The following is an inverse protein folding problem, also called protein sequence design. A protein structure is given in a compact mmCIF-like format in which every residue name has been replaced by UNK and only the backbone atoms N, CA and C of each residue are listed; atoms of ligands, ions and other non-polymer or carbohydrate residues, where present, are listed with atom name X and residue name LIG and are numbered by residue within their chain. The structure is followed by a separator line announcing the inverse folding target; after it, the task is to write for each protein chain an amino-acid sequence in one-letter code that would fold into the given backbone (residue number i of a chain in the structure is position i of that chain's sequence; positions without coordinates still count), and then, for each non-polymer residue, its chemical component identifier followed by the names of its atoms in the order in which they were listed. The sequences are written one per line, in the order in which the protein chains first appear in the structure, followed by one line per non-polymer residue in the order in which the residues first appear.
data_IF_609389992336
#
_entry.id   IF_609389992336
#
_cell.length_a   1.000
_cell.length_b   1.000
_cell.length_c   1.000
_cell.angle_alpha   90.00
_cell.angle_beta   90.00
_cell.angle_gamma   90.00
#
_symmetry.space_group_name_H-M   'P 1'
#
loop_
_entity.id
_entity.type
_entity.pdbx_description
1 polymer ?
#
# COMPACT_ATOMS: atom_id res chain seq x y z
N UNK A 1 -6.21 -20.26 -9.05
CA UNK A 1 -5.71 -20.19 -7.64
C UNK A 1 -6.04 -18.50 -7.50
N UNK A 2 -6.62 -18.37 -6.73
CA UNK A 2 -6.45 -17.10 -6.38
C UNK A 2 -5.45 -16.35 -5.70
N UNK A 3 -5.26 -15.07 -6.36
CA UNK A 3 -3.97 -14.34 -5.56
C UNK A 3 -4.16 -14.21 -3.61
N UNK A 4 -3.37 -14.39 -3.03
CA UNK A 4 -3.36 -14.44 -1.52
C UNK A 4 -2.86 -13.39 -0.94
N UNK A 5 -2.31 -12.62 -2.01
CA UNK A 5 -1.48 -10.90 -1.39
C UNK A 5 -2.23 -10.19 -2.90
N UNK A 6 -3.10 -9.25 -2.63
CA UNK A 6 -3.36 -8.27 -3.53
C UNK A 6 -3.17 -6.75 -3.27
N UNK A 7 -2.89 -6.26 -4.24
CA UNK A 7 -2.36 -4.81 -3.92
C UNK A 7 -3.77 -4.01 -3.76
N UNK A 8 -3.83 -3.08 -2.90
CA UNK A 8 -4.90 -1.83 -2.49
C UNK A 8 -4.08 -0.83 -2.85
N UNK A 9 -5.19 -0.10 -3.51
CA UNK A 9 -4.92 1.51 -3.49
C UNK A 9 -5.41 2.63 -2.53
N UNK A 10 -4.62 3.30 -1.67
CA UNK A 10 -4.86 3.96 -0.69
C UNK A 10 -4.89 5.73 -0.82
N UNK A 11 -5.70 6.14 -0.78
CA UNK A 11 -5.56 7.70 -0.79
C UNK A 11 -4.84 8.44 0.85
N UNK A 12 -4.02 9.23 0.82
CA UNK A 12 -3.39 10.08 1.82
C UNK A 12 -3.89 11.48 1.44
N UNK A 13 -4.39 12.23 2.38
CA UNK A 13 -4.63 13.80 2.27
C UNK A 13 -3.27 14.25 3.19
N UNK A 14 -2.72 14.73 2.96
CA UNK A 14 -1.66 15.46 3.30
C UNK A 14 -2.08 16.58 3.78
N UNK A 15 -2.22 17.19 5.41
CA UNK A 15 -2.64 18.87 5.95
C UNK A 15 -1.05 19.02 6.29
N UNK A 16 -0.96 20.13 5.26
CA UNK A 16 0.13 20.72 5.78
C UNK A 16 -0.23 21.77 7.26
N UNK A 17 0.47 21.54 8.39
CA UNK A 17 0.04 22.14 9.59
C UNK A 17 0.69 23.74 9.52
N UNK A 18 -0.22 24.02 10.40
CA UNK A 18 -0.20 25.60 10.80
C UNK A 18 0.27 26.46 11.89
N UNK A 19 0.91 27.54 10.87
CA UNK A 19 2.06 28.47 12.21
C UNK A 19 0.73 29.32 12.62
N UNK A 20 0.31 29.95 13.69
CA UNK A 20 -0.18 31.13 14.32
C UNK A 20 0.45 32.56 13.22
N UNK A 21 -0.77 33.11 12.86
CA UNK A 21 -0.57 34.33 12.08
C UNK A 21 0.22 33.74 10.51
N UNK A 22 -0.29 32.32 10.27
CA UNK A 22 0.26 32.38 8.16
C UNK A 22 -1.05 32.49 7.90
N UNK A 23 -1.14 32.99 6.81
CA UNK A 23 -2.56 33.67 5.87
C UNK A 23 -2.15 32.71 4.33
N UNK A 24 -0.97 32.33 3.92
CA UNK A 24 -0.63 31.55 2.80
C UNK A 24 -0.94 29.82 3.41
N UNK A 25 -1.60 29.11 2.94
CA UNK A 25 -1.11 27.65 2.80
C UNK A 25 -1.37 27.23 1.63
N UNK A 26 -0.39 26.18 1.29
CA UNK A 26 -0.75 25.39 0.05
C UNK A 26 -2.45 24.51 -0.07
N UNK A 27 -2.58 24.14 -0.64
CA UNK A 27 -4.19 22.98 -0.64
C UNK A 27 -3.25 21.73 -0.29
N UNK A 28 -4.61 21.05 0.20
CA UNK A 28 -4.01 19.99 1.04
C UNK A 28 -3.53 18.75 -0.19
N UNK A 29 -2.28 18.18 -0.12
CA UNK A 29 -1.82 17.42 -1.48
C UNK A 29 -2.72 15.90 -0.80
N UNK A 30 -3.10 15.56 -2.07
CA UNK A 30 -3.96 14.53 -2.35
C UNK A 30 -2.61 13.39 -2.67
N UNK A 31 -2.42 12.92 -2.03
CA UNK A 31 -1.26 11.84 -2.60
C UNK A 31 -1.93 10.44 -2.42
N UNK A 32 -1.63 9.42 -3.41
CA UNK A 32 -1.73 7.85 -3.69
C UNK A 32 -0.67 7.18 -3.10
N UNK A 33 -0.62 6.33 -2.25
CA UNK A 33 -0.09 5.19 -1.68
C UNK A 33 -0.47 3.95 -1.96
N UNK A 34 0.45 2.83 -2.02
CA UNK A 34 -0.45 1.45 -2.02
C UNK A 34 0.45 0.72 -0.89
N UNK A 35 -0.83 -0.62 -0.50
CA UNK A 35 -0.37 -1.76 0.65
C UNK A 35 -0.99 -2.70 -0.65
N UNK A 36 -0.03 -3.98 0.49
CA UNK A 36 -0.75 -5.39 0.05
C UNK A 36 -1.34 -5.81 1.27
N UNK A 37 -2.54 -6.41 0.87
CA UNK A 37 -3.16 -6.95 1.59
C UNK A 37 -2.91 -8.31 1.84
N UNK A 38 -3.20 -9.49 1.92
CA UNK A 38 -3.54 -11.00 2.31
C UNK A 38 -4.96 -10.56 2.70
N UNK A 39 -5.77 -11.58 1.60
CA UNK A 39 -6.69 -12.27 1.27
C UNK A 39 -7.69 -12.68 2.20
N UNK A 40 -7.00 -13.87 2.72
CA UNK A 40 -7.19 -14.60 3.51
C UNK A 40 -7.54 -14.37 5.38
N UNK A 41 -6.38 -13.43 6.04
CA UNK A 41 -6.43 -12.73 6.93
C UNK A 41 -6.94 -11.47 7.31
N UNK A 42 -6.96 -10.92 5.81
CA UNK A 42 -7.60 -9.10 5.81
C UNK A 42 -6.15 -8.76 6.41
N UNK A 43 -5.39 -9.28 6.83
CA UNK A 43 -3.99 -8.32 7.05
C UNK A 43 -3.21 -7.48 6.37
N UNK A 44 -2.68 -7.13 6.82
CA UNK A 44 -1.49 -6.29 5.76
C UNK A 44 0.25 -6.89 6.19
N UNK A 45 0.60 -6.64 4.87
CA UNK A 45 1.92 -7.39 4.90
C UNK A 45 3.41 -6.34 4.34
N UNK A 46 2.71 -5.41 3.47
CA UNK A 46 3.45 -4.56 2.77
C UNK A 46 2.84 -3.26 2.66
N UNK A 47 3.31 -2.08 2.92
CA UNK A 47 2.65 -0.25 3.37
C UNK A 47 3.80 0.28 2.62
N UNK A 48 2.98 1.33 2.48
CA UNK A 48 4.41 3.03 2.13
C UNK A 48 4.84 2.65 0.62
N UNK A 49 4.28 2.15 -0.34
CA UNK A 49 4.94 1.76 -1.35
C UNK A 49 4.18 3.41 -2.26
N UNK A 50 5.11 4.39 -3.02
CA UNK A 50 4.75 5.24 -3.40
C UNK A 50 3.68 4.72 -5.03
N UNK A 51 4.48 3.32 -5.49
CA UNK A 51 4.10 3.48 -6.73
C UNK A 51 3.49 2.47 -7.14
N UNK A 52 2.53 2.23 -8.16
CA UNK A 52 1.42 0.93 -7.71
C UNK A 52 2.55 -0.20 -8.66
N UNK A 53 3.61 0.16 -9.53
CA UNK A 53 4.47 -1.06 -10.05
C UNK A 53 5.06 -1.71 -9.13
N UNK A 54 6.06 -0.67 -8.31
CA UNK A 54 6.68 -1.25 -6.93
C UNK A 54 5.59 -2.47 -6.35
N UNK A 55 3.92 -1.63 -5.72
CA UNK A 55 3.65 -2.83 -5.36
C UNK A 55 2.97 -3.91 -5.43
N UNK A 56 2.79 -3.76 -7.15
CA UNK A 56 2.52 -5.45 -7.80
C UNK A 56 3.90 -6.27 -8.07
N UNK A 57 4.86 -5.54 -8.56
CA UNK A 57 6.29 -6.14 -8.28
C UNK A 57 6.71 -6.71 -6.76
N UNK A 58 6.05 -6.34 -5.71
CA UNK A 58 6.25 -6.90 -4.41
C UNK A 58 5.46 -7.92 -4.25
N UNK A 59 4.00 -7.28 -4.50
CA UNK A 59 3.23 -8.37 -4.43
C UNK A 59 2.85 -9.82 -5.13
N UNK A 60 3.81 -9.86 -6.33
CA UNK A 60 3.85 -10.89 -6.93
C UNK A 60 5.07 -11.44 -6.81
N UNK A 61 6.30 -11.00 -5.79
CA UNK A 61 7.05 -11.63 -5.46
C UNK A 61 6.44 -12.29 -3.81
N UNK A 62 5.70 -11.99 -2.97
CA UNK A 62 4.74 -12.90 -1.94
C UNK A 62 3.75 -13.42 -2.42
N UNK A 63 3.02 -13.68 -3.76
CA UNK A 63 2.47 -14.22 -3.85
C UNK A 63 2.79 -16.06 -4.36
N UNK A 64 4.22 -15.55 -5.25
CA UNK A 64 5.56 -16.88 -5.93
C UNK A 64 5.60 -17.34 -4.44
N UNK A 65 6.30 -16.41 -3.04
CA UNK A 65 7.07 -17.32 -1.74
C UNK A 65 6.33 -18.24 -1.69
N UNK A 66 4.54 -17.38 -1.30
CA UNK A 66 3.82 -18.30 -0.55
C UNK A 66 2.89 -19.55 -1.38
N UNK A 67 3.27 -19.39 -2.71
CA UNK A 67 2.91 -21.10 -3.67
C UNK A 67 3.96 -21.76 -3.12
N UNK A 68 5.37 -21.96 -3.04
CA UNK A 68 6.22 -22.39 -2.74
C UNK A 68 5.87 -23.03 -1.47
N UNK A 69 5.68 -22.34 -0.54
CA UNK A 69 5.51 -22.70 1.23
C UNK A 69 4.22 -23.43 0.99
N UNK A 70 3.22 -23.22 0.29
CA UNK A 70 1.96 -24.39 -0.10
C UNK A 70 2.11 -25.26 -0.46
N UNK A 71 3.22 -25.68 -1.22
CA UNK A 71 3.47 -27.19 -2.07
C UNK A 71 4.63 -27.83 -1.21
N UNK A 72 5.11 -27.60 -0.12
CA UNK A 72 5.62 -28.25 1.21
C UNK A 72 5.36 -28.96 2.53
N UNK A 73 3.60 -28.71 1.92
CA UNK A 73 2.38 -29.71 3.00
C UNK A 73 1.92 -30.45 2.63
#
# INVERSE_FOLDING_TARGET
MEDIFVVQRCNKIIIHGRRAGEVGHPPPDAKVWYRIIDTRTRGFIGDGFDTEEDARRACRLYNARSQVTARQG
#
